data_IF_752589678670
#
_entry.id   IF_752589678670
#
_cell.length_a   1.000
_cell.length_b   1.000
_cell.length_c   1.000
_cell.angle_alpha   90.00
_cell.angle_beta   90.00
_cell.angle_gamma   90.00
#
_symmetry.space_group_name_H-M   'P 1'
#
loop_
_entity.id
_entity.type
_entity.pdbx_description
1 polymer ?
#
# COMPACT_ATOMS: atom_id res chain seq x y z
N UNK A 1 -33.08 -53.56 26.52
CA UNK A 1 -33.04 -52.35 26.03
C UNK A 1 -32.43 -51.71 24.95
N UNK A 2 -33.13 -50.94 24.02
CA UNK A 2 -32.63 -50.48 22.66
C UNK A 2 -31.73 -49.58 22.89
N UNK A 3 -30.49 -49.29 21.89
CA UNK A 3 -29.25 -48.42 21.85
C UNK A 3 -29.76 -47.86 20.86
N UNK A 4 -30.32 -46.70 20.43
CA UNK A 4 -30.46 -46.30 19.27
C UNK A 4 -29.23 -45.65 18.67
N UNK A 5 -28.64 -46.36 17.59
CA UNK A 5 -27.80 -45.78 16.42
C UNK A 5 -28.04 -44.61 15.56
N UNK A 6 -27.81 -43.39 15.96
CA UNK A 6 -27.74 -42.27 15.23
C UNK A 6 -26.76 -42.07 14.33
N UNK A 7 -27.35 -42.67 12.86
CA UNK A 7 -26.41 -41.65 11.23
C UNK A 7 -26.43 -40.74 11.61
N UNK A 8 -25.14 -39.69 11.07
CA UNK A 8 -25.73 -38.69 10.75
C UNK A 8 -25.40 -38.41 8.96
N UNK A 9 -26.92 -37.53 9.08
CA UNK A 9 -27.46 -37.30 7.82
C UNK A 9 -26.23 -36.90 6.53
N UNK A 10 -25.92 -37.70 5.73
CA UNK A 10 -25.25 -36.74 4.52
C UNK A 10 -26.13 -35.86 3.58
N UNK A 11 -25.53 -34.08 4.44
CA UNK A 11 -26.30 -32.66 3.51
C UNK A 11 -25.34 -32.78 2.13
N UNK A 12 -25.85 -32.89 1.14
CA UNK A 12 -24.80 -32.88 -0.14
C UNK A 12 -25.80 -31.87 -0.84
N UNK A 13 -25.23 -31.12 -1.18
CA UNK A 13 -25.60 -29.95 -2.67
C UNK A 13 -26.91 -28.77 -2.08
N UNK A 14 -26.22 -27.87 -2.14
CA UNK A 14 -25.65 -26.86 -3.83
C UNK A 14 -26.30 -25.37 -2.72
N UNK A 15 -25.22 -24.35 -3.54
CA UNK A 15 -25.68 -22.93 -4.44
C UNK A 15 -24.25 -22.60 -4.41
N UNK A 16 -23.47 -22.96 -5.22
CA UNK A 16 -22.64 -22.10 -5.62
C UNK A 16 -23.20 -21.48 -7.27
N UNK A 17 -24.11 -20.35 -6.49
CA UNK A 17 -24.07 -19.43 -7.60
C UNK A 17 -22.76 -18.57 -7.80
N UNK A 18 -21.75 -19.41 -8.65
CA UNK A 18 -21.08 -18.26 -8.92
C UNK A 18 -21.71 -16.99 -10.08
N UNK A 19 -21.20 -16.57 -10.27
CA UNK A 19 -21.35 -14.76 -11.23
C UNK A 19 -20.37 -15.09 -12.05
N UNK A 20 -20.20 -15.75 -13.04
CA UNK A 20 -20.10 -15.72 -14.28
C UNK A 20 -20.87 -14.81 -14.95
N UNK A 21 -20.76 -13.72 -14.84
CA UNK A 21 -20.81 -13.12 -15.99
C UNK A 21 -20.23 -13.43 -17.34
N UNK A 22 -20.78 -13.39 -18.08
CA UNK A 22 -20.15 -13.69 -19.67
C UNK A 22 -19.22 -12.12 -19.51
N UNK A 23 -17.75 -12.44 -19.93
CA UNK A 23 -16.64 -11.42 -20.19
C UNK A 23 -17.21 -10.83 -21.83
N UNK A 24 -18.72 -10.44 -22.21
CA UNK A 24 -19.09 -9.69 -23.44
C UNK A 24 -18.40 -8.53 -23.62
N UNK A 25 -17.73 -8.17 -24.17
CA UNK A 25 -17.18 -7.11 -23.90
C UNK A 25 -17.61 -5.39 -23.36
N UNK A 26 -17.23 -5.21 -22.31
CA UNK A 26 -17.10 -4.21 -21.49
C UNK A 26 -17.35 -3.06 -22.78
N UNK A 27 -18.16 -2.25 -23.10
CA UNK A 27 -18.49 -1.43 -23.87
C UNK A 27 -18.17 0.03 -23.36
N UNK A 28 -17.58 1.07 -24.15
CA UNK A 28 -17.61 2.05 -23.83
C UNK A 28 -17.89 3.19 -22.73
N UNK A 29 -19.85 3.06 -22.57
CA UNK A 29 -20.49 3.06 -22.08
C UNK A 29 -20.40 2.59 -20.81
N UNK A 30 -20.46 1.59 -20.34
CA UNK A 30 -20.05 0.67 -18.80
C UNK A 30 -19.01 1.89 -18.63
N UNK A 31 -17.98 1.39 -19.37
CA UNK A 31 -16.49 2.11 -18.34
C UNK A 31 -16.63 3.58 -18.34
N UNK A 32 -17.43 4.13 -18.92
CA UNK A 32 -17.47 5.35 -18.62
C UNK A 32 -18.44 5.60 -17.49
N UNK A 33 -19.22 4.76 -16.91
CA UNK A 33 -20.35 4.83 -15.84
C UNK A 33 -19.53 4.30 -15.02
N UNK A 34 -19.15 3.54 -14.72
CA UNK A 34 -18.25 2.42 -13.89
C UNK A 34 -16.75 3.81 -13.21
N UNK A 35 -16.55 4.20 -14.30
CA UNK A 35 -15.51 5.45 -13.88
C UNK A 35 -16.26 6.89 -13.03
N UNK A 36 -17.69 7.33 -13.57
CA UNK A 36 -17.86 8.15 -12.62
C UNK A 36 -18.46 7.73 -11.68
N UNK A 37 -19.16 6.54 -11.22
CA UNK A 37 -19.15 5.80 -9.90
C UNK A 37 -17.96 6.02 -8.58
N UNK A 38 -16.81 5.90 -9.51
CA UNK A 38 -15.51 6.09 -9.25
C UNK A 38 -15.10 7.53 -8.40
N UNK A 39 -15.25 8.58 -9.72
CA UNK A 39 -15.27 10.28 -9.32
C UNK A 39 -16.28 10.88 -8.59
N UNK A 40 -17.58 10.25 -8.52
CA UNK A 40 -18.38 10.55 -7.22
C UNK A 40 -17.82 10.37 -6.08
N UNK A 41 -17.08 9.18 -5.69
CA UNK A 41 -16.90 8.65 -4.47
C UNK A 41 -15.64 9.79 -4.35
N UNK A 42 -14.28 9.73 -4.85
CA UNK A 42 -13.20 10.66 -4.92
C UNK A 42 -13.72 11.97 -4.58
N UNK A 43 -14.54 13.07 -5.16
CA UNK A 43 -14.80 14.14 -4.86
C UNK A 43 -15.55 14.00 -3.57
N UNK A 44 -16.07 12.93 -3.02
CA UNK A 44 -16.90 13.02 -1.75
C UNK A 44 -15.58 12.89 -0.57
N UNK A 45 -14.43 12.50 -1.09
CA UNK A 45 -13.58 11.86 -0.02
C UNK A 45 -12.25 13.61 -0.46
N UNK A 46 -12.37 14.45 -1.53
CA UNK A 46 -11.61 15.42 -1.64
C UNK A 46 -11.99 16.35 -1.38
N UNK A 47 -13.52 16.74 -0.93
CA UNK A 47 -14.54 17.75 -0.02
C UNK A 47 -14.25 17.40 1.32
N UNK A 48 -13.35 16.88 1.88
CA UNK A 48 -13.00 16.67 3.14
C UNK A 48 -11.68 17.27 3.50
N UNK A 49 -10.91 16.28 2.46
CA UNK A 49 -9.18 16.39 2.57
C UNK A 49 -8.66 18.12 2.31
N UNK A 50 -7.63 18.54 2.81
CA UNK A 50 -6.98 19.44 2.34
C UNK A 50 -6.83 19.22 0.37
N UNK A 51 -7.07 20.80 -0.09
CA UNK A 51 -6.46 20.58 -1.40
C UNK A 51 -5.06 19.93 -1.66
N UNK A 52 -5.08 19.15 -2.75
CA UNK A 52 -3.72 18.55 -2.95
C UNK A 52 -3.14 19.74 -3.98
N UNK A 53 -1.46 19.78 -3.85
CA UNK A 53 -0.70 20.30 -4.97
C UNK A 53 -1.30 20.04 -6.07
N UNK A 54 -1.29 20.70 -7.22
CA UNK A 54 -1.55 20.50 -8.30
C UNK A 54 -0.30 19.80 -8.96
N UNK A 55 -0.49 18.25 -9.63
CA UNK A 55 0.29 17.34 -9.90
C UNK A 55 0.15 17.08 -11.56
N UNK A 56 1.05 16.92 -11.99
CA UNK A 56 1.22 16.78 -13.44
C UNK A 56 0.13 16.03 -14.32
N UNK A 57 -0.35 16.39 -15.11
CA UNK A 57 -2.04 15.59 -15.97
C UNK A 57 -1.37 14.57 -16.94
N UNK A 58 -0.76 13.68 -16.80
CA UNK A 58 -0.26 13.12 -17.53
C UNK A 58 -1.21 11.56 -17.18
N UNK A 59 -1.92 11.11 -18.39
CA UNK A 59 -2.92 9.97 -18.61
C UNK A 59 -2.01 9.12 -18.62
N UNK A 60 -1.88 8.15 -17.68
CA UNK A 60 -0.79 6.16 -17.83
C UNK A 60 -1.97 5.79 -16.59
N UNK A 61 -1.46 4.60 -16.95
CA UNK A 61 -1.93 3.30 -15.96
C UNK A 61 -1.29 2.12 -16.01
N UNK A 62 -0.84 1.38 -14.60
CA UNK A 62 0.03 0.54 -14.28
C UNK A 62 -0.42 -0.77 -14.15
N UNK A 63 -0.55 -1.78 -14.86
CA UNK A 63 -0.26 -3.36 -14.34
C UNK A 63 0.74 -3.64 -13.93
N UNK A 64 0.27 -5.01 -13.23
CA UNK A 64 1.76 -6.11 -12.89
C UNK A 64 1.61 -6.15 -11.59
N UNK A 65 0.61 -6.01 -10.40
CA UNK A 65 0.80 -6.27 -9.51
C UNK A 65 0.75 -7.30 -8.75
N UNK A 66 1.57 -7.35 -7.58
CA UNK A 66 2.39 -8.13 -7.05
C UNK A 66 3.75 -8.46 -7.97
N UNK A 67 3.95 -10.05 -7.63
CA UNK A 67 5.27 -10.58 -7.96
C UNK A 67 5.19 -10.56 -10.35
N UNK A 68 4.47 -9.51 -10.73
CA UNK A 68 3.73 -10.05 -11.63
C UNK A 68 5.27 -8.91 -12.91
N UNK A 69 5.60 -9.10 -13.65
CA UNK A 69 5.81 -8.10 -14.67
C UNK A 69 5.70 -6.80 -14.59
N UNK A 70 6.10 -5.86 -14.63
CA UNK A 70 5.71 -4.36 -14.40
C UNK A 70 5.32 -3.97 -15.86
N UNK A 71 3.90 -3.34 -15.95
CA UNK A 71 3.04 -2.01 -17.47
C UNK A 71 3.38 -1.25 -17.29
N UNK A 72 3.56 -0.26 -18.33
CA UNK A 72 3.03 0.80 -18.40
C UNK A 72 2.28 1.20 -19.40
N UNK A 73 0.58 1.37 -19.78
CA UNK A 73 0.02 1.86 -20.55
C UNK A 73 -0.02 3.59 -20.58
N UNK A 74 0.08 4.02 -22.00
CA UNK A 74 -0.16 5.53 -22.31
C UNK A 74 -0.12 5.46 -23.97
N UNK A 75 -0.99 6.25 -23.67
CA UNK A 75 -1.30 6.88 -25.04
C UNK A 75 -1.69 5.59 -26.56
N UNK A 76 -1.89 4.53 -26.17
CA UNK A 76 -2.31 3.69 -26.87
C UNK A 76 -0.82 2.82 -27.04
N UNK A 77 0.06 3.02 -26.33
CA UNK A 77 1.26 2.23 -26.15
C UNK A 77 1.27 1.31 -24.72
N UNK A 78 1.58 -0.36 -24.90
CA UNK A 78 1.92 -1.33 -23.43
C UNK A 78 3.40 -1.42 -23.40
N UNK A 79 3.91 -0.71 -22.78
CA UNK A 79 5.74 -1.51 -22.53
C UNK A 79 5.83 -2.31 -21.19
N UNK A 80 6.85 -2.83 -21.34
CA UNK A 80 7.47 -3.40 -19.97
C UNK A 80 8.04 -2.33 -19.01
N UNK A 81 7.16 -1.84 -18.21
CA UNK A 81 8.05 -0.46 -17.18
C UNK A 81 9.59 -0.64 -17.24
N UNK A 82 9.97 -1.75 -16.54
CA UNK A 82 11.54 -2.27 -16.40
C UNK A 82 12.62 -2.45 -17.15
N UNK A 83 12.14 -2.76 -18.38
CA UNK A 83 13.00 -3.01 -19.52
C UNK A 83 12.58 -1.96 -20.48
N UNK A 84 11.90 -1.11 -20.97
CA UNK A 84 11.38 -0.31 -21.75
C UNK A 84 10.80 -0.67 -23.19
N UNK A 85 10.89 -1.94 -23.31
CA UNK A 85 10.13 -3.03 -24.13
C UNK A 85 8.77 -2.53 -24.58
N UNK A 86 8.58 -2.46 -25.98
CA UNK A 86 7.16 -2.48 -26.31
C UNK A 86 6.45 -4.09 -26.63
N UNK A 87 5.10 -3.86 -25.66
CA UNK A 87 4.67 -5.66 -25.71
C UNK A 87 2.84 -5.42 -26.77
N UNK A 88 2.49 -3.79 -26.80
CA UNK A 88 1.63 -3.98 -27.76
C UNK A 88 1.37 -2.58 -28.26
N UNK A 89 1.44 -2.17 -29.60
CA UNK A 89 0.49 -0.97 -29.99
C UNK A 89 -0.61 -0.82 -30.51
N UNK A 90 -1.03 0.43 -30.06
CA UNK A 90 -2.64 0.13 -31.06
C UNK A 90 -2.98 2.04 -31.63
N UNK A 91 -3.30 2.13 -32.56
CA UNK A 91 -3.58 3.48 -33.36
C UNK A 91 -5.06 3.89 -32.17
N UNK A 92 -4.84 5.07 -30.96
CA UNK A 92 -6.17 4.95 -30.64
C UNK A 92 -6.81 5.88 -31.05
N UNK A 93 -8.37 5.54 -31.13
CA UNK A 93 -9.36 6.50 -31.49
C UNK A 93 -9.96 7.49 -29.98
N UNK A 94 -10.16 6.53 -28.97
CA UNK A 94 -10.60 6.75 -27.55
C UNK A 94 -10.51 5.76 -26.68
N UNK A 95 -10.27 6.63 -25.48
CA UNK A 95 -9.68 5.44 -24.48
C UNK A 95 -10.47 5.56 -23.42
N UNK A 96 -10.31 4.68 -22.29
CA UNK A 96 -11.02 5.17 -20.70
C UNK A 96 -9.76 4.00 -20.19
N UNK A 97 -9.57 4.97 -19.04
CA UNK A 97 -8.96 4.12 -17.83
C UNK A 97 -10.13 3.91 -16.62
N UNK A 98 -9.98 3.18 -16.16
CA UNK A 98 -10.88 3.00 -15.00
C UNK A 98 -10.16 2.23 -13.68
N UNK A 99 -9.63 2.91 -12.92
CA UNK A 99 -8.16 2.45 -12.12
C UNK A 99 -9.10 1.33 -11.19
N UNK A 100 -10.01 1.43 -10.31
CA UNK A 100 -10.96 0.73 -9.75
C UNK A 100 -11.21 -0.80 -10.10
N UNK A 101 -11.05 -0.50 -11.37
CA UNK A 101 -11.67 -2.35 -11.91
C UNK A 101 -10.30 -2.77 -12.84
N UNK A 102 -9.23 -2.05 -12.33
CA UNK A 102 -8.01 -2.19 -13.13
C UNK A 102 -7.91 -2.61 -14.34
N UNK A 103 -8.30 -1.54 -15.42
CA UNK A 103 -8.77 -1.79 -16.68
C UNK A 103 -8.55 -0.41 -17.59
N UNK A 104 -8.24 -0.36 -18.46
CA UNK A 104 -7.89 0.13 -19.84
C UNK A 104 -8.74 0.25 -20.82
N UNK A 105 -9.76 0.63 -21.29
CA UNK A 105 -10.45 0.28 -22.58
C UNK A 105 -10.39 1.00 -23.27
N UNK A 106 -9.87 0.86 -24.47
CA UNK A 106 -9.91 1.10 -26.38
C UNK A 106 -10.64 1.24 -27.33
N UNK A 107 -10.54 1.81 -28.49
CA UNK A 107 -11.13 2.18 -29.29
C UNK A 107 -10.26 2.82 -30.66
N UNK A 108 -9.84 1.65 -31.41
CA UNK A 108 -9.06 2.08 -32.41
C UNK A 108 -9.98 2.97 -33.79
N UNK A 109 -9.00 3.44 -33.87
CA UNK A 109 -9.43 4.51 -35.62
C UNK A 109 -9.65 3.23 -36.58
N UNK A 110 -9.74 2.48 -36.50
CA UNK A 110 -10.58 1.03 -37.30
C UNK A 110 -11.70 0.40 -36.49
N UNK A 111 -12.04 0.95 -35.34
CA UNK A 111 -13.12 0.95 -34.83
C UNK A 111 -13.12 -0.11 -33.89
N UNK A 112 -11.86 -0.62 -33.87
CA UNK A 112 -11.90 -2.15 -33.10
C UNK A 112 -11.94 -1.89 -31.58
N UNK A 113 -12.37 -2.65 -30.28
CA UNK A 113 -12.51 -2.67 -29.41
C UNK A 113 -11.95 -3.69 -28.42
N UNK A 114 -10.72 -2.59 -27.58
CA UNK A 114 -9.64 -3.60 -27.23
C UNK A 114 -10.09 -2.91 -25.47
N UNK A 115 -9.99 -4.09 -24.65
CA UNK A 115 -9.78 -4.21 -23.10
C UNK A 115 -8.57 -4.83 -22.51
N UNK A 116 -8.26 -3.79 -21.80
CA UNK A 116 -6.43 -4.66 -21.12
C UNK A 116 -7.38 -4.01 -19.75
N UNK A 117 -7.49 -5.48 -19.38
CA UNK A 117 -7.29 -5.62 -17.55
C UNK A 117 -6.97 -6.49 -17.03
N UNK A 118 -6.93 -6.00 -15.62
CA UNK A 118 -5.92 -7.26 -14.71
C UNK A 118 -6.86 -7.85 -13.94
N UNK A 119 -6.75 -9.26 -13.50
CA UNK A 119 -7.18 -10.01 -12.42
C UNK A 119 -6.47 -10.82 -11.56
N UNK A 120 -7.01 -11.25 -10.38
CA UNK A 120 -6.32 -12.16 -9.50
C UNK A 120 -4.94 -13.27 -9.94
N UNK A 121 -5.33 -12.94 -11.47
CA UNK A 121 -4.44 -14.02 -11.84
C UNK A 121 -3.25 -13.80 -13.41
N UNK A 122 -4.24 -12.66 -13.71
CA UNK A 122 -2.71 -12.02 -14.60
C UNK A 122 -2.93 -10.97 -15.36
N UNK A 123 -2.51 -10.01 -16.61
CA UNK A 123 -3.33 -9.24 -17.08
C UNK A 123 -3.53 -9.74 -18.39
N UNK A 124 -4.29 -9.27 -19.16
CA UNK A 124 -5.44 -9.57 -20.49
C UNK A 124 -5.47 -8.54 -21.21
N UNK A 125 -5.15 -9.12 -22.31
CA UNK A 125 -5.59 -8.09 -23.61
C UNK A 125 -6.93 -9.37 -24.43
N UNK A 126 -7.91 -8.78 -24.53
CA UNK A 126 -9.45 -8.62 -25.03
C UNK A 126 -9.60 -8.02 -26.06
N UNK A 127 -9.70 -8.79 -27.30
CA UNK A 127 -10.37 -8.10 -28.45
C UNK A 127 -11.56 -8.82 -29.09
N UNK A 128 -12.01 -8.33 -30.05
CA UNK A 128 -13.51 -9.39 -30.46
C UNK A 128 -13.03 -10.54 -30.88
N UNK A 129 -12.07 -10.92 -30.84
CA UNK A 129 -11.83 -12.74 -31.33
C UNK A 129 -10.74 -13.03 -30.65
N UNK A 130 -9.71 -12.30 -29.77
CA UNK A 130 -8.85 -13.43 -28.91
C UNK A 130 -8.84 -12.65 -27.50
N UNK A 131 -8.88 -13.28 -26.29
CA UNK A 131 -8.43 -13.17 -24.99
C UNK A 131 -6.51 -13.93 -25.03
N UNK A 132 -5.94 -12.82 -24.94
CA UNK A 132 -4.63 -12.74 -24.73
C UNK A 132 -4.28 -12.67 -23.65
N UNK A 133 -3.16 -13.64 -23.45
CA UNK A 133 -2.50 -13.20 -21.90
C UNK A 133 -1.08 -12.63 -21.82
N UNK A 134 -0.71 -11.50 -21.32
CA UNK A 134 0.24 -10.96 -21.29
C UNK A 134 1.41 -11.48 -20.58
N UNK A 135 2.48 -12.25 -21.33
CA UNK A 135 3.79 -12.91 -20.84
C UNK A 135 4.43 -12.33 -19.45
N UNK A 136 4.79 -13.06 -18.57
CA UNK A 136 5.35 -12.52 -17.23
C UNK A 136 4.52 -12.00 -15.92
N UNK A 137 3.28 -12.41 -16.69
CA UNK A 137 2.51 -11.37 -15.75
C UNK A 137 1.25 -12.54 -14.45
N UNK A 138 1.60 -13.91 -14.72
CA UNK A 138 1.23 -14.93 -14.03
C UNK A 138 1.79 -14.98 -12.79
N UNK A 139 1.22 -14.34 -11.74
CA UNK A 139 1.28 -14.78 -10.75
C UNK A 139 -0.24 -14.19 -9.30
N UNK A 140 -0.64 -15.09 -8.83
CA UNK A 140 -1.56 -15.07 -7.73
C UNK A 140 -1.65 -13.88 -7.15
N UNK A 141 -2.48 -12.91 -7.11
CA UNK A 141 -2.79 -12.34 -5.72
C UNK A 141 -4.68 -11.85 -5.58
N UNK A 142 -4.60 -11.78 -3.92
CA UNK A 142 -5.93 -11.60 -3.90
C UNK A 142 -6.34 -9.85 -3.84
N UNK A 143 -7.28 -9.67 -4.34
CA UNK A 143 -8.34 -8.39 -4.86
C UNK A 143 -9.24 -8.72 -4.32
N UNK A 144 -9.54 -8.16 -2.78
CA UNK A 144 -10.99 -7.71 -2.19
C UNK A 144 -11.77 -7.21 -3.05
N UNK A 145 -13.18 -7.12 -2.81
CA UNK A 145 -14.10 -5.97 -3.39
C UNK A 145 -14.15 -4.41 -2.16
N UNK A 146 -14.11 -4.66 -1.07
CA UNK A 146 -14.06 -3.69 -0.07
C UNK A 146 -15.81 -3.18 0.11
N UNK A 147 -16.75 -3.82 -0.20
CA UNK A 147 -17.88 -3.71 -0.27
C UNK A 147 -18.64 -3.32 0.90
N UNK A 148 -18.17 -3.70 2.11
CA UNK A 148 -18.64 -3.25 3.24
C UNK A 148 -18.48 -1.54 3.74
N UNK A 149 -17.06 -0.95 3.36
CA UNK A 149 -16.16 0.28 3.50
C UNK A 149 -17.28 0.84 2.48
N UNK A 150 -17.08 2.48 3.21
CA UNK A 150 -17.23 3.61 3.07
C UNK A 150 -16.92 4.49 1.49
N UNK A 151 -15.59 3.98 1.20
CA UNK A 151 -14.98 4.28 0.23
C UNK A 151 -14.33 2.43 -0.43
N UNK A 152 -15.00 2.19 -0.90
CA UNK A 152 -14.87 0.85 -1.62
C UNK A 152 -13.72 0.52 -2.74
N UNK A 153 -13.99 1.85 -3.87
CA UNK A 153 -13.79 1.94 -5.44
C UNK A 153 -12.36 2.72 -4.85
N UNK A 154 -12.19 3.48 -4.12
CA UNK A 154 -10.66 4.31 -3.41
C UNK A 154 -9.95 3.41 -2.42
N UNK A 155 -10.65 2.63 -1.97
CA UNK A 155 -9.53 1.17 -1.56
C UNK A 155 -9.33 0.34 -2.34
N UNK A 156 -9.76 0.02 -3.36
CA UNK A 156 -9.18 -0.49 -4.40
C UNK A 156 -8.24 -0.01 -4.86
N UNK A 157 -8.04 1.01 -5.57
CA UNK A 157 -7.04 2.30 -6.29
C UNK A 157 -6.00 2.01 -5.39
N UNK A 158 -6.28 2.50 -3.94
CA UNK A 158 -4.85 2.26 -3.28
C UNK A 158 -4.29 1.23 -2.59
N UNK A 159 -5.12 0.06 -2.98
CA UNK A 159 -4.75 -1.06 -2.43
C UNK A 159 -3.98 -2.02 -3.97
N UNK A 160 -4.31 -1.20 -5.02
CA UNK A 160 -3.32 -1.84 -6.56
C UNK A 160 -2.21 -0.93 -6.16
N UNK A 161 -2.20 0.46 -5.68
CA UNK A 161 -0.84 0.92 -6.00
C UNK A 161 -0.29 0.63 -4.48
N UNK A 162 -0.14 -0.09 -3.73
CA UNK A 162 0.54 -1.14 -2.91
C UNK A 162 1.13 -2.16 -3.65
N UNK A 163 0.26 -2.91 -4.16
CA UNK A 163 1.02 -4.14 -4.89
C UNK A 163 1.71 -4.10 -6.09
N UNK A 164 1.36 -2.66 -6.84
CA UNK A 164 2.43 -2.52 -8.04
C UNK A 164 3.58 -2.54 -7.22
N UNK A 165 4.06 -1.74 -6.36
CA UNK A 165 5.25 -1.69 -5.95
C UNK A 165 5.99 -2.31 -4.92
N UNK A 166 5.11 -3.86 -5.42
CA UNK A 166 6.36 -5.00 -4.97
C UNK A 166 6.69 -5.69 -6.31
N UNK A 167 8.28 -5.73 -6.51
CA UNK A 167 9.28 -6.37 -7.44
C UNK A 167 9.79 -7.09 -6.53
N UNK A 168 10.07 -8.44 -7.16
CA UNK A 168 10.67 -9.68 -7.29
C UNK A 168 11.11 -9.90 -4.93
N UNK A 169 9.20 -9.91 -4.82
CA UNK A 169 9.10 -10.00 -3.33
C UNK A 169 9.82 -8.77 -2.88
N UNK A 170 9.94 -7.74 -3.64
CA UNK A 170 10.57 -6.59 -2.43
C UNK A 170 9.33 -5.18 -2.32
N UNK A 171 8.85 -4.78 -0.98
CA UNK A 171 8.04 -3.72 -1.21
C UNK A 171 9.12 -2.71 -1.00
N UNK A 172 8.88 -2.04 -2.02
CA UNK A 172 9.25 -0.88 -2.81
C UNK A 172 8.76 0.43 -2.54
N UNK A 173 8.85 1.74 -1.76
CA UNK A 173 8.02 3.20 -2.30
C UNK A 173 7.39 3.29 -3.25
N UNK A 174 8.19 3.55 -4.56
CA UNK A 174 8.31 3.70 -5.69
C UNK A 174 9.20 2.84 -6.44
N UNK A 175 8.50 1.87 -7.38
CA UNK A 175 9.80 1.05 -8.04
C UNK A 175 10.50 1.37 -9.07
N UNK A 176 10.14 2.84 -9.49
CA UNK A 176 10.68 3.55 -10.44
C UNK A 176 12.02 4.45 -9.93
N UNK A 177 11.43 4.53 -8.72
CA UNK A 177 13.10 5.66 -8.38
C UNK A 177 13.56 5.05 -7.17
N UNK A 178 13.21 4.14 -6.71
CA UNK A 178 13.72 3.17 -5.39
C UNK A 178 14.02 1.93 -5.97
N UNK A 179 15.64 1.28 -5.37
CA UNK A 179 16.02 0.60 -5.81
C UNK A 179 15.82 -1.16 -4.37
N UNK A 180 16.02 0.09 -3.40
CA UNK A 180 15.84 -1.26 -2.49
C UNK A 180 14.21 -0.77 -1.45
N UNK A 181 13.73 -1.58 -0.75
CA UNK A 181 12.69 -1.49 0.07
C UNK A 181 13.48 -0.61 1.48
N UNK A 182 12.42 0.11 1.98
CA UNK A 182 12.72 1.12 2.91
C UNK A 182 12.18 0.29 3.78
N UNK A 183 12.75 -0.07 5.65
CA UNK A 183 11.66 -0.46 6.56
C UNK A 183 10.48 -0.24 6.74
N UNK A 184 10.24 1.11 7.25
CA UNK A 184 9.38 2.25 7.41
C UNK A 184 8.00 1.90 6.36
N UNK A 185 8.52 2.29 5.05
CA UNK A 185 7.90 1.67 4.23
C UNK A 185 7.06 0.26 4.01
N UNK A 186 8.19 -1.07 4.01
CA UNK A 186 7.47 -1.83 3.50
C UNK A 186 6.85 -2.63 5.28
N UNK A 187 6.81 -1.75 6.67
CA UNK A 187 5.69 -2.23 7.49
C UNK A 187 4.64 -1.85 7.35
N UNK A 188 4.61 -0.93 6.88
CA UNK A 188 3.29 -0.07 6.43
C UNK A 188 2.42 -1.19 5.38
N UNK A 189 3.06 -0.96 4.16
CA UNK A 189 2.78 -1.97 3.36
C UNK A 189 2.43 -3.54 3.85
N UNK A 190 3.43 -4.21 4.86
CA UNK A 190 2.87 -4.82 5.24
C UNK A 190 1.64 -5.26 5.88
N UNK A 191 1.23 -4.20 6.60
CA UNK A 191 -0.07 -3.82 7.33
C UNK A 191 -1.75 -4.10 6.47
N UNK A 192 -0.81 -3.74 5.55
CA UNK A 192 -2.17 -3.87 4.50
C UNK A 192 -1.97 -5.06 3.99
N UNK A 193 -1.03 -5.57 3.36
CA UNK A 193 -0.65 -6.71 2.76
C UNK A 193 -1.49 -7.75 3.82
N UNK A 194 -1.51 -8.27 5.23
CA UNK A 194 -1.68 -8.77 6.39
C UNK A 194 -3.40 -8.59 6.05
N UNK A 195 -3.75 -7.39 5.97
CA UNK A 195 -5.24 -7.38 5.61
C UNK A 195 -5.77 -8.15 4.78
N UNK A 196 -5.62 -7.84 3.70
CA UNK A 196 -6.13 -8.25 2.31
C UNK A 196 -5.27 -9.78 1.83
N UNK A 197 -4.52 -10.60 2.88
CA UNK A 197 -4.37 -11.75 2.68
C UNK A 197 -3.58 -11.85 1.60
N UNK A 198 -2.27 -11.03 1.43
CA UNK A 198 -1.25 -10.95 0.34
C UNK A 198 0.51 -10.56 0.81
N UNK A 199 0.06 -11.06 2.04
CA UNK A 199 1.60 -11.40 2.60
C UNK A 199 2.88 -12.20 2.34
N UNK A 200 2.08 -13.35 1.39
CA UNK A 200 2.91 -14.46 0.18
C UNK A 200 3.93 -13.61 -0.90
N UNK A 201 3.14 -12.27 -1.23
CA UNK A 201 4.05 -11.71 -1.96
C UNK A 201 5.61 -10.97 -1.19
N UNK A 202 5.57 -11.04 -0.35
CA UNK A 202 6.95 -10.04 0.45
C UNK A 202 8.03 -11.50 1.15
N UNK A 203 7.42 -12.08 1.17
CA UNK A 203 7.59 -13.53 2.42
C UNK A 203 9.36 -13.87 2.24
N UNK A 204 9.33 -14.03 1.00
CA UNK A 204 11.34 -14.18 0.09
C UNK A 204 11.72 -13.12 1.18
N UNK A 205 11.46 -12.04 0.53
CA UNK A 205 12.30 -10.60 0.84
C UNK A 205 12.50 -10.74 2.64
N UNK A 206 11.66 -10.85 2.94
CA UNK A 206 11.59 -10.72 4.58
C UNK A 206 12.15 -11.93 5.06
N UNK A 207 11.92 -12.96 4.93
CA UNK A 207 12.77 -14.58 5.50
C UNK A 207 14.60 -14.12 4.72
N UNK A 208 14.61 -13.57 3.82
CA UNK A 208 15.99 -13.49 3.56
C UNK A 208 16.84 -11.97 3.83
N UNK A 209 16.27 -11.62 4.57
CA UNK A 209 16.88 -10.74 5.70
C UNK A 209 18.52 -10.82 6.26
N UNK A 210 18.85 -10.46 6.93
CA UNK A 210 20.20 -10.72 7.55
C UNK A 210 20.64 -9.02 7.91
N UNK A 211 20.36 -8.45 7.78
CA UNK A 211 20.72 -6.73 8.55
C UNK A 211 19.15 -6.32 9.36
N UNK A 212 19.63 -6.13 10.99
CA UNK A 212 18.94 -4.85 10.88
C UNK A 212 18.25 -3.79 10.58
N UNK A 213 19.48 -3.17 9.84
CA UNK A 213 18.99 -1.61 8.81
C UNK A 213 19.09 -2.00 7.57
N UNK A 214 17.60 -1.29 6.68
CA UNK A 214 18.22 -1.18 5.34
C UNK A 214 19.46 0.13 4.85
N UNK A 215 19.48 0.51 5.95
CA UNK A 215 20.83 1.72 5.46
C UNK A 215 20.56 2.58 4.04
N UNK A 216 19.65 2.58 3.98
CA UNK A 216 19.12 3.52 2.72
C UNK A 216 19.03 5.07 2.47
N UNK A 217 19.02 5.37 3.83
CA UNK A 217 18.91 7.03 4.24
C UNK A 217 20.64 7.11 4.50
N UNK A 218 21.14 8.03 3.25
CA UNK A 218 22.88 7.79 2.99
C UNK A 218 23.60 7.05 4.11
N UNK A 219 23.21 5.31 4.66
CA UNK A 219 24.17 4.41 5.14
C UNK A 219 23.45 5.05 6.77
N UNK A 220 23.14 5.48 6.91
CA UNK A 220 22.58 5.59 8.61
C UNK A 220 21.82 4.11 8.90
N UNK A 221 22.02 3.75 10.83
CA UNK A 221 21.60 2.85 11.11
C UNK A 221 20.51 2.92 12.16
N UNK A 222 19.84 3.57 11.37
CA UNK A 222 18.19 4.11 12.02
C UNK A 222 17.36 3.55 12.95
N UNK A 223 17.42 3.86 14.34
CA UNK A 223 16.96 3.14 14.98
C UNK A 223 15.69 2.24 15.40
N UNK A 224 14.70 3.24 14.26
CA UNK A 224 13.42 2.41 14.19
C UNK A 224 13.38 1.11 13.67
N UNK A 225 14.42 1.50 12.66
CA UNK A 225 14.50 0.33 11.44
C UNK A 225 14.53 -1.43 12.43
N UNK A 226 15.19 -1.09 13.83
CA UNK A 226 14.87 -2.32 14.56
C UNK A 226 13.52 -2.81 15.03
N UNK A 227 12.78 -1.69 15.50
CA UNK A 227 11.36 -2.57 15.80
C UNK A 227 10.55 -2.98 14.44
N UNK A 228 10.55 -2.29 13.45
CA UNK A 228 10.45 -2.06 12.09
C UNK A 228 10.39 -3.31 11.52
N UNK A 229 11.98 -4.23 11.57
CA UNK A 229 12.32 -5.94 10.79
C UNK A 229 11.62 -6.39 12.20
N UNK A 230 11.36 -6.33 13.34
CA UNK A 230 10.91 -6.98 14.12
C UNK A 230 9.84 -7.62 14.22
N UNK A 231 9.24 -6.48 13.56
CA UNK A 231 7.15 -6.86 13.15
C UNK A 231 7.50 -7.93 11.44
N UNK A 232 8.03 -7.51 10.30
CA UNK A 232 8.45 -7.93 9.21
C UNK A 232 8.65 -9.73 9.79
N UNK A 233 9.85 -9.77 10.75
CA UNK A 233 10.20 -11.28 11.16
C UNK A 233 8.98 -11.67 11.56
N UNK A 234 8.01 -11.19 12.30
CA UNK A 234 7.41 -11.79 12.87
C UNK A 234 5.42 -11.96 12.43
N UNK A 235 5.82 -11.95 10.71
CA UNK A 235 4.68 -11.87 10.07
C UNK A 235 5.14 -13.34 9.30
N UNK A 236 6.23 -14.14 9.58
CA UNK A 236 6.61 -15.34 8.31
C UNK A 236 7.23 -16.54 9.24
N UNK A 237 8.27 -15.82 10.40
CA UNK A 237 9.39 -16.41 11.53
C UNK A 237 8.81 -16.13 12.94
N UNK A 238 9.31 -17.06 13.90
CA UNK A 238 9.12 -16.82 15.39
C UNK A 238 10.43 -15.93 16.34
N UNK A 239 10.55 -15.56 17.10
CA UNK A 239 11.63 -15.26 17.92
C UNK A 239 13.05 -15.83 17.99
N UNK A 240 13.13 -16.99 17.66
CA UNK A 240 14.33 -17.98 16.99
C UNK A 240 14.96 -17.69 16.01
N UNK A 241 14.45 -16.75 15.12
CA UNK A 241 15.55 -16.36 13.66
C UNK A 241 16.27 -15.85 14.18
N UNK A 242 17.32 -15.92 13.68
CA UNK A 242 18.70 -15.26 14.09
C UNK A 242 19.08 -13.86 14.01
N UNK A 243 18.07 -13.42 13.04
CA UNK A 243 18.12 -12.01 12.78
C UNK A 243 17.45 -11.18 14.40
N UNK A 244 16.56 -11.81 14.59
CA UNK A 244 15.91 -11.13 16.12
C UNK A 244 17.28 -11.13 17.28
N UNK A 245 17.75 -12.32 17.17
CA UNK A 245 18.47 -12.27 18.76
C UNK A 245 20.01 -10.71 18.17
N UNK A 246 20.47 -10.51 16.62
CA UNK A 246 21.19 -9.49 16.19
C UNK A 246 20.53 -8.30 16.61
N UNK A 247 19.22 -8.04 16.66
CA UNK A 247 18.39 -6.52 16.81
C UNK A 247 18.24 -6.32 17.93
N UNK A 248 18.41 -7.31 18.89
CA UNK A 248 18.40 -7.24 20.68
C UNK A 248 19.43 -6.82 20.83
N UNK A 249 20.53 -7.50 20.07
CA UNK A 249 21.63 -7.27 20.74
C UNK A 249 22.13 -5.51 19.93
N UNK A 250 21.90 -5.28 18.78
CA UNK A 250 21.76 -3.76 18.25
C UNK A 250 20.94 -2.63 19.54
N UNK A 251 20.42 -3.13 19.41
CA UNK A 251 19.40 -2.03 20.69
C UNK A 251 19.60 -1.90 21.83
N UNK A 252 20.21 -2.93 21.94
CA UNK A 252 21.74 -2.26 23.36
C UNK A 252 22.32 -1.51 23.60
N UNK A 253 22.85 -0.65 22.20
CA UNK A 253 23.86 0.76 21.51
C UNK A 253 23.15 1.78 21.80
N UNK A 254 21.67 1.44 21.68
CA UNK A 254 20.95 2.33 21.88
C UNK A 254 20.26 2.89 23.39
N UNK A 255 20.55 1.50 24.31
CA UNK A 255 19.79 1.77 25.51
C UNK A 255 20.16 3.07 26.48
N UNK A 256 18.88 3.94 26.77
CA UNK A 256 18.95 4.93 27.94
C UNK A 256 18.41 4.49 29.27
N UNK A 257 18.72 4.00 30.25
CA UNK A 257 18.36 4.05 31.66
C UNK A 257 18.28 5.37 32.47
N UNK A 258 17.29 5.42 32.83
CA UNK A 258 17.08 7.03 33.57
C UNK A 258 16.36 6.78 35.01
N UNK A 259 16.53 5.45 35.53
CA UNK A 259 15.84 5.44 36.64
C UNK A 259 14.36 4.44 36.94
N UNK A 260 13.99 4.64 35.84
CA UNK A 260 12.05 4.72 35.96
C UNK A 260 12.15 3.96 34.46
N UNK A 261 12.68 4.60 33.43
CA UNK A 261 12.73 3.87 32.19
C UNK A 261 13.59 3.46 31.30
N UNK A 262 13.63 2.23 31.23
CA UNK A 262 14.72 1.60 29.50
C UNK A 262 13.94 1.91 28.40
N UNK A 263 15.05 2.35 27.52
CA UNK A 263 14.49 2.84 26.26
C UNK A 263 15.54 2.75 25.00
N UNK A 264 15.30 2.67 23.91
CA UNK A 264 16.71 3.36 22.87
C UNK A 264 16.32 4.48 22.63
N UNK A 265 17.29 5.03 22.32
CA UNK A 265 17.47 6.71 21.62
C UNK A 265 18.89 6.43 21.09
N UNK A 266 18.24 6.67 19.61
CA UNK A 266 19.15 6.68 18.45
C UNK A 266 18.73 7.99 17.03
N UNK A 267 19.20 7.79 16.21
CA UNK A 267 18.50 8.69 14.83
C UNK A 267 17.54 7.65 13.93
N UNK A 268 16.71 9.12 13.37
CA UNK A 268 15.50 8.77 12.81
C UNK A 268 15.30 9.82 11.99
N UNK A 269 15.60 9.97 10.40
CA UNK A 269 15.69 10.91 9.45
C UNK A 269 17.25 11.94 10.11
N UNK A 270 18.00 11.78 10.43
CA UNK A 270 18.99 12.37 11.33
C UNK A 270 18.76 13.07 12.50
N UNK A 271 17.91 12.96 13.74
CA UNK A 271 17.14 13.84 14.96
C UNK A 271 16.94 12.23 15.56
N UNK A 272 16.86 12.76 16.76
CA UNK A 272 16.76 12.06 18.36
C UNK A 272 15.14 11.66 18.24
N UNK A 273 14.14 10.37 17.94
CA UNK A 273 12.85 10.44 18.48
C UNK A 273 12.80 9.45 19.28
N UNK A 274 13.15 9.38 20.26
CA UNK A 274 13.18 8.47 21.15
C UNK A 274 11.75 7.53 21.29
N UNK A 275 10.92 8.19 21.41
CA UNK A 275 9.52 7.76 21.95
C UNK A 275 9.08 6.70 20.54
N UNK A 276 8.88 7.64 19.30
CA UNK A 276 8.96 6.79 17.86
C UNK A 276 9.79 5.08 18.07
N UNK A 277 10.77 5.84 17.92
CA UNK A 277 11.93 4.51 17.87
C UNK A 277 11.27 3.12 19.45
N UNK A 278 11.34 3.48 20.32
CA UNK A 278 10.80 2.83 21.19
C UNK A 278 9.66 2.25 21.73
N UNK A 279 8.31 3.14 20.65
CA UNK A 279 6.96 2.53 20.21
C UNK A 279 7.56 1.04 19.32
N UNK A 280 8.35 1.21 18.18
CA UNK A 280 8.65 0.12 17.31
C UNK A 280 9.49 -0.98 17.85
N UNK A 281 9.81 -0.52 18.45
CA UNK A 281 10.76 -1.74 19.03
C UNK A 281 10.13 -2.58 19.87
N UNK A 282 9.41 -1.59 20.69
CA UNK A 282 7.76 -3.04 21.65
C UNK A 282 6.99 -3.31 20.14
N UNK A 283 6.54 -2.69 19.45
CA UNK A 283 5.34 -3.45 18.31
C UNK A 283 5.91 -4.66 18.17
N UNK A 284 7.35 -4.88 17.79
CA UNK A 284 8.24 -6.08 17.08
C UNK A 284 8.09 -7.32 18.18
N UNK A 285 8.99 -6.80 19.47
CA UNK A 285 8.85 -7.58 20.59
C UNK A 285 7.78 -8.12 20.95
N UNK A 286 6.52 -7.58 20.66
CA UNK A 286 5.55 -8.19 20.97
C UNK A 286 4.59 -8.83 19.98
N UNK A 287 4.89 -8.60 19.07
CA UNK A 287 4.31 -9.17 17.73
C UNK A 287 5.26 -10.84 17.50
N UNK A 288 6.54 -10.57 18.14
CA UNK A 288 7.07 -11.95 18.30
C UNK A 288 6.53 -12.48 19.36
N UNK A 289 5.96 -12.31 20.24
CA UNK A 289 5.38 -13.05 21.73
C UNK A 289 6.69 -13.08 22.66
N UNK A 290 7.91 -12.18 22.62
CA UNK A 290 8.96 -11.99 23.37
C UNK A 290 8.78 -11.14 24.55
N UNK A 291 9.43 -11.57 25.82
CA UNK A 291 9.58 -10.29 26.64
C UNK A 291 9.94 -9.32 26.54
N UNK A 292 9.11 -7.67 26.83
CA UNK A 292 9.44 -6.59 26.78
C UNK A 292 10.04 -5.94 28.02
N UNK A 293 11.35 -5.46 28.20
CA UNK A 293 11.90 -4.90 29.36
C UNK A 293 11.91 -3.52 29.06
N UNK A 294 11.16 -3.06 28.31
CA UNK A 294 11.42 -1.33 27.71
C UNK A 294 10.16 -0.62 27.96
N UNK A 295 10.90 0.81 28.59
CA UNK A 295 9.84 1.47 28.43
C UNK A 295 9.56 2.37 27.95
N UNK A 296 8.40 3.30 27.21
CA UNK A 296 8.28 4.30 26.07
C UNK A 296 8.37 5.23 27.35
N UNK A 297 9.87 5.87 26.94
CA UNK A 297 9.53 7.68 27.52
C UNK A 297 8.39 8.49 27.47
N UNK A 298 7.99 9.38 28.26
CA UNK A 298 7.20 10.23 28.45
C UNK A 298 7.99 12.13 28.00
N UNK A 299 8.04 11.71 27.29
CA UNK A 299 8.86 13.10 26.65
C UNK A 299 8.34 13.81 25.30
N UNK A 300 8.82 14.66 25.00
CA UNK A 300 7.88 15.25 23.42
C UNK A 300 8.55 14.87 22.53
N UNK A 301 8.54 14.44 21.04
CA UNK A 301 8.96 13.58 19.72
C UNK A 301 7.57 13.92 18.71
N UNK A 302 8.57 14.73 18.07
CA UNK A 302 7.10 15.23 16.59
C UNK A 302 7.29 13.71 15.77
N UNK A 303 7.95 12.16 15.86
CA UNK A 303 7.27 11.59 14.79
C UNK A 303 6.37 10.40 15.87
N UNK A 304 5.81 11.15 17.41
CA UNK A 304 5.55 9.88 17.94
C UNK A 304 3.88 10.29 17.63
N UNK A 305 3.61 10.87 16.89
CA UNK A 305 2.18 11.04 15.87
C UNK A 305 1.92 9.84 15.06
N UNK A 306 3.28 9.82 14.33
CA UNK A 306 2.92 9.12 13.35
C UNK A 306 3.17 7.11 13.48
N UNK A 307 2.80 6.88 14.63
CA UNK A 307 2.74 5.88 15.10
C UNK A 307 0.90 5.29 16.08
N UNK A 308 -0.03 5.42 15.27
CA UNK A 308 -1.45 5.23 15.42
C UNK A 308 -2.09 4.11 16.11
N UNK A 309 -1.51 2.65 15.77
CA UNK A 309 -2.36 1.73 16.07
C UNK A 309 -2.01 0.64 17.65
N UNK A 310 -1.23 1.34 17.79
CA UNK A 310 -0.80 1.07 19.29
C UNK A 310 0.09 2.09 20.39
N UNK A 311 -0.15 1.97 21.49
CA UNK A 311 1.08 2.81 22.56
C UNK A 311 0.70 4.31 22.19
N UNK A 312 -0.80 5.28 21.66
CA UNK A 312 -1.15 6.31 21.02
C UNK A 312 -1.31 6.97 22.92
N UNK A 313 -1.55 6.36 24.12
CA UNK A 313 -1.51 7.03 25.17
C UNK A 313 0.31 7.64 25.87
N UNK A 314 1.40 7.73 25.23
CA UNK A 314 2.51 7.53 25.39
C UNK A 314 2.97 9.25 24.62
N UNK A 315 1.56 9.48 23.80
CA UNK A 315 1.84 10.88 23.24
C UNK A 315 1.92 11.78 23.98
N UNK A 316 3.07 12.91 24.22
CA UNK A 316 3.30 14.16 24.85
C UNK A 316 3.36 15.18 23.92
N UNK A 317 2.06 16.38 24.47
CA UNK A 317 2.30 17.64 23.31
C UNK A 317 3.06 18.11 23.64
N UNK A 318 3.54 19.17 22.97
CA UNK A 318 4.82 19.98 23.02
C UNK A 318 5.37 20.51 21.71
N UNK A 319 5.82 19.81 20.94
CA UNK A 319 6.71 20.07 19.59
C UNK A 319 5.41 20.02 18.58
N UNK A 320 5.93 20.30 17.03
CA UNK A 320 5.61 20.46 16.08
C UNK A 320 5.57 19.09 15.62
N UNK A 321 3.98 18.33 15.22
CA UNK A 321 4.37 16.45 15.03
C UNK A 321 4.93 16.98 13.07
N UNK A 322 5.60 16.09 12.83
CA UNK A 322 5.89 15.98 11.46
C UNK A 322 5.26 15.91 10.40
N UNK A 323 3.74 16.17 10.38
CA UNK A 323 3.22 15.83 9.53
C UNK A 323 2.76 16.48 8.14
N UNK A 324 3.85 16.58 7.51
CA UNK A 324 4.45 17.09 6.23
C UNK A 324 3.53 16.53 5.23
N UNK A 325 2.22 17.44 4.87
CA UNK A 325 1.46 17.14 3.48
C UNK A 325 1.45 17.38 2.57
N UNK A 326 2.55 17.74 1.60
CA UNK A 326 2.94 18.32 0.42
C UNK A 326 4.12 17.48 0.04
N UNK A 327 5.28 17.17 0.37
CA UNK A 327 6.26 16.34 0.00
C UNK A 327 5.95 15.21 0.42
N UNK A 328 5.63 14.89 1.75
CA UNK A 328 5.60 13.91 2.76
C UNK A 328 4.54 13.37 2.77
N UNK A 329 3.09 13.25 2.22
CA UNK A 329 1.88 13.08 2.83
C UNK A 329 1.30 12.22 3.29
N UNK A 330 2.36 11.13 3.65
CA UNK A 330 1.97 9.97 4.14
C UNK A 330 2.21 9.93 5.97
N UNK A 331 3.09 11.38 5.61
CA UNK A 331 3.34 12.11 7.19
C UNK A 331 1.80 12.58 7.77
N UNK A 332 1.39 12.92 6.66
CA UNK A 332 0.01 13.85 7.08
C UNK A 332 -0.95 13.01 7.29
N UNK A 333 -1.34 11.81 6.60
CA UNK A 333 -2.14 10.67 6.90
C UNK A 333 -1.88 10.12 7.89
N UNK A 334 -0.51 9.70 8.78
CA UNK A 334 -0.54 8.76 9.77
C UNK A 334 -0.68 10.33 11.20
N UNK A 335 -0.77 11.39 10.84
CA UNK A 335 -0.88 12.33 11.74
C UNK A 335 -2.35 12.11 12.11
N UNK A 336 -3.08 12.73 10.90
CA UNK A 336 -4.41 12.55 10.57
C UNK A 336 -5.17 11.76 11.09
N UNK A 337 -4.60 10.18 10.75
CA UNK A 337 -4.63 8.93 11.72
C UNK A 337 -5.03 8.93 12.98
N UNK A 338 -3.62 9.35 14.11
CA UNK A 338 -3.37 9.49 15.02
C UNK A 338 -4.58 10.53 16.05
N UNK A 339 -4.78 11.68 15.28
CA UNK A 339 -5.41 12.72 16.12
C UNK A 339 -7.11 12.24 15.58
N UNK A 340 -7.30 11.82 14.46
CA UNK A 340 -8.61 11.56 14.29
C UNK A 340 -8.85 12.81 13.25
N UNK A 341 -8.30 13.37 12.33
CA UNK A 341 -8.72 14.29 12.25
C UNK A 341 -8.47 13.80 10.44
N UNK A 342 -9.07 14.59 9.63
CA UNK A 342 -8.97 14.17 7.95
C UNK A 342 -8.75 15.36 6.93
N UNK A 343 -7.34 15.67 7.37
CA UNK A 343 -7.57 17.02 6.70
C UNK A 343 -6.17 16.66 5.49
N UNK A 344 -5.55 15.65 5.14
CA UNK A 344 -4.37 15.04 4.33
C UNK A 344 -4.64 15.14 2.76
N UNK A 345 -4.18 15.22 1.72
CA UNK A 345 -4.55 15.58 0.59
C UNK A 345 -4.65 14.29 -0.27
N UNK A 346 -5.51 14.27 -1.00
CA UNK A 346 -5.54 13.23 -2.11
C UNK A 346 -5.41 13.60 -3.98
N UNK A 347 -4.58 13.19 -4.21
CA UNK A 347 -4.68 13.34 -5.48
C UNK A 347 -5.61 14.21 -6.36
N UNK A 348 -5.35 14.92 -7.04
CA UNK A 348 -6.77 15.65 -7.79
C UNK A 348 -6.84 14.96 -9.19
N UNK A 349 -5.82 14.12 -9.67
CA UNK A 349 -6.48 12.83 -10.82
C UNK A 349 -6.97 12.04 -9.90
N UNK A 350 -7.79 10.64 -11.29
CA UNK A 350 -8.55 9.88 -11.09
C UNK A 350 -7.64 8.57 -10.81
N UNK A 351 -6.12 9.15 -11.24
CA UNK A 351 -5.18 8.32 -10.84
C UNK A 351 -3.73 8.67 -11.37
N UNK A 352 -2.33 8.11 -11.19
CA UNK A 352 -2.82 7.93 -9.26
C UNK A 352 -3.01 8.95 -8.06
N UNK A 353 -3.36 8.15 -6.69
CA UNK A 353 -4.18 8.69 -5.74
C UNK A 353 -3.05 9.33 -4.96
N UNK A 354 -2.00 8.59 -4.69
CA UNK A 354 -0.87 9.06 -4.17
C UNK A 354 0.79 9.47 -4.75
N UNK A 355 1.38 10.17 -3.71
CA UNK A 355 3.03 10.43 -4.36
C UNK A 355 3.37 10.90 -3.09
N UNK A 356 4.93 10.87 -3.66
CA UNK A 356 6.24 11.90 -2.85
C UNK A 356 6.67 12.74 -3.79
N UNK A 357 7.31 13.72 -3.13
CA UNK A 357 7.95 14.50 -4.08
C UNK A 357 9.21 15.24 -3.18
N UNK A 358 10.42 15.33 -3.52
CA UNK A 358 11.52 16.05 -3.01
C UNK A 358 12.46 15.27 -2.12
N UNK A 359 12.38 14.03 -2.24
CA UNK A 359 12.98 12.95 -1.50
C UNK A 359 14.31 12.71 -1.55
N UNK A 360 15.24 13.10 -0.59
CA UNK A 360 16.69 13.15 -0.96
C UNK A 360 17.38 11.91 -1.87
N UNK A 361 16.56 10.55 -1.09
CA UNK A 361 17.76 9.47 -1.78
C UNK A 361 16.60 8.75 -2.95
N UNK A 362 15.91 9.20 -3.40
CA UNK A 362 15.32 9.25 -4.57
C UNK A 362 15.50 9.36 -6.09
N UNK A 363 16.12 8.13 -6.85
CA UNK A 363 16.41 8.51 -7.94
C UNK A 363 15.02 9.21 -9.37
N UNK A 364 14.36 10.26 -9.11
CA UNK A 364 13.82 10.45 -10.24
C UNK A 364 13.49 10.09 -11.54
N UNK A 365 15.10 9.83 -12.05
CA UNK A 365 15.25 9.43 -13.45
C UNK A 365 14.42 8.65 -13.66
N UNK A 366 14.16 7.63 -12.96
CA UNK A 366 13.05 6.37 -13.58
C UNK A 366 11.66 6.97 -13.57
N UNK A 367 11.35 7.94 -13.02
CA UNK A 367 9.70 8.42 -13.52
C UNK A 367 9.96 9.16 -15.28
N UNK A 368 11.06 9.09 -15.98
CA UNK A 368 11.01 9.68 -17.27
C UNK A 368 10.40 8.48 -18.15
N UNK A 369 10.18 7.14 -17.80
CA UNK A 369 9.59 6.29 -18.43
C UNK A 369 7.82 6.61 -18.37
N UNK A 370 7.39 7.22 -17.75
CA UNK A 370 5.83 7.95 -17.46
C UNK A 370 6.03 9.03 -18.97
N UNK A 371 6.66 10.10 -17.69
CA UNK A 371 7.28 11.34 -18.69
C UNK A 371 8.44 12.62 -17.87
N UNK A 372 8.77 12.77 -18.37
CA UNK A 372 9.82 13.47 -18.06
C UNK A 372 9.49 14.86 -17.37
N UNK A 373 8.71 15.31 -17.03
CA UNK A 373 7.94 16.20 -16.30
C UNK A 373 7.43 15.64 -14.98
N UNK A 374 7.67 14.53 -14.42
CA UNK A 374 7.93 13.93 -12.78
C UNK A 374 9.19 13.38 -12.69
N UNK A 375 10.33 13.88 -13.39
CA UNK A 375 11.77 14.15 -13.22
C UNK A 375 12.39 15.40 -12.67
N UNK A 376 11.45 16.78 -13.63
CA UNK A 376 11.89 18.19 -13.48
C UNK A 376 10.91 18.24 -12.40
N UNK A 377 10.05 17.78 -11.77
CA UNK A 377 9.74 18.12 -10.68
C UNK A 377 9.69 17.55 -9.57
N UNK A 378 10.45 16.39 -9.07
CA UNK A 378 10.78 15.80 -8.40
C UNK A 378 9.80 14.86 -7.73
N UNK A 379 9.24 14.16 -8.51
CA UNK A 379 7.47 13.75 -7.80
C UNK A 379 7.45 12.11 -8.44
N UNK A 380 7.27 11.35 -7.19
CA UNK A 380 7.46 9.76 -7.41
C UNK A 380 5.64 9.80 -7.84
N UNK A 381 5.25 8.77 -8.19
CA UNK A 381 3.51 8.40 -8.62
C UNK A 381 3.42 6.95 -8.82
N UNK A 382 2.55 5.95 -8.40
CA UNK A 382 2.03 6.54 -6.89
C UNK A 382 3.32 6.21 -5.89
N UNK A 383 3.19 6.64 -4.37
CA UNK A 383 4.21 5.99 -3.24
C UNK A 383 3.24 5.09 -2.41
N UNK A 384 3.59 4.43 -2.24
CA UNK A 384 3.37 2.92 -1.36
C UNK A 384 3.45 2.97 0.10
N UNK A 385 3.77 3.80 0.79
CA UNK A 385 3.75 4.42 2.24
C UNK A 385 2.35 5.06 2.24
N UNK A 386 1.99 6.36 1.59
CA UNK A 386 1.12 6.58 1.21
C UNK A 386 -0.04 6.19 1.60
N UNK A 387 0.12 5.47 0.14
CA UNK A 387 -1.09 4.23 -0.36
C UNK A 387 -1.48 3.29 1.25
N UNK A 388 -0.53 3.18 1.75
CA UNK A 388 -1.12 1.85 2.88
C UNK A 388 -1.57 3.07 4.16
N UNK A 389 -0.70 4.40 4.85
CA UNK A 389 -1.12 5.29 5.32
C UNK A 389 -3.09 5.37 5.08
N UNK A 390 -3.11 5.78 3.91
CA UNK A 390 -4.73 6.33 3.53
C UNK A 390 -5.90 4.78 3.53
N UNK A 391 -5.39 3.75 3.11
CA UNK A 391 -5.81 2.56 3.13
C UNK A 391 -6.51 2.15 4.68
N UNK A 392 -5.47 1.68 5.54
CA UNK A 392 -5.56 1.87 6.60
C UNK A 392 -6.47 2.61 7.47
N UNK A 393 -6.48 3.83 7.41
CA UNK A 393 -7.30 5.15 7.98
C UNK A 393 -8.75 4.99 7.37
N UNK A 394 -8.60 4.93 5.89
CA UNK A 394 -10.39 4.66 5.41
C UNK A 394 -10.69 3.29 5.73
N UNK A 395 -9.73 2.21 6.11
CA UNK A 395 -10.56 0.83 6.14
C UNK A 395 -11.26 0.69 8.06
N UNK A 396 -10.81 2.04 9.06
CA UNK A 396 -11.48 1.69 10.46
C UNK A 396 -12.11 2.81 9.86
N UNK A 397 -12.57 3.65 9.28
CA UNK A 397 -14.00 4.57 9.13
C UNK A 397 -15.34 3.63 9.41
N UNK A 398 -16.03 4.26 9.89
CA UNK A 398 -17.62 3.53 10.07
C UNK A 398 -17.92 2.52 8.88
N UNK A 399 -18.10 1.79 8.95
CA UNK A 399 -18.88 0.41 7.86
C UNK A 399 -20.31 1.26 7.86
N UNK A 400 -20.68 0.66 6.24
CA UNK A 400 -22.37 1.73 6.28
C UNK A 400 -23.60 0.99 6.47
N UNK A 401 -22.82 -0.48 7.05
CA UNK A 401 -23.73 -1.46 8.00
C UNK A 401 -24.13 -0.72 9.59
N UNK A 402 -23.77 -0.17 10.17
CA UNK A 402 -23.47 0.63 11.91
C UNK A 402 -24.61 1.88 11.63
N UNK A 403 -25.03 2.10 10.66
CA UNK A 403 -25.45 3.40 10.32
C UNK A 403 -26.89 3.65 10.58
N UNK A 404 -27.84 1.94 10.68
CA UNK A 404 -29.14 1.96 10.56
C UNK A 404 -29.51 1.20 11.71
N UNK A 405 -28.93 0.98 13.15
CA UNK A 405 -29.36 0.75 14.46
C UNK A 405 -29.48 1.78 15.57
N UNK A 406 -29.35 3.10 15.36
CA UNK A 406 -29.39 3.88 16.36
C UNK A 406 -30.17 5.50 16.55
N UNK A 407 -31.52 4.72 15.64
CA UNK A 407 -32.55 5.67 15.86
C UNK A 407 -33.57 4.46 16.37
N UNK A 408 -34.18 4.70 17.99
CA UNK A 408 -35.00 3.79 18.96
C UNK A 408 -34.12 2.98 19.78
N UNK A 409 -33.96 3.53 20.69
CA UNK A 409 -33.60 3.29 22.70
C UNK A 409 -33.81 4.79 22.95
#
# INVERSE_FOLDING_TARGET
MRAAIILPTVVLLSFLVSCTRNPGGTNMKSASHDLNKYRVELDTLRKKTSVAPALPHVPFFQFGMGNRTKLLYKNGVLIDALKGDTIKKWNVKEEIIVPYNYMVHLVTTNNEKITIREDSIAVWIHSKWEKEKVSGTTSKIRLPQFEDYRYPRIMKVLHHEILMNIVDSKPLPNFFVYKKPWRRDAAMMAMVLEHTGNLHLIKDWVLGLDDPYDRNNAGETEADNLGETLYLISLFANRNNPLVLKIMEEAKKYEVKDGYSKYIKGRTDFHEVPVYQTKWLKFGIKRLGMEDEYTIPFMEDNYSALFWWDFRSYYKPGIKDACDKVDYPYLGWACDHFHGDFNSPVSNHDYPLTWEKNASQANYNGMAVIDPVFTSEKLAVPHSWHAAEMFLYLREKPRIKYQMTNKYL
#
